data_IF_034916572014
#
_entry.id   IF_034916572014
#
_cell.length_a   1.000
_cell.length_b   1.000
_cell.length_c   1.000
_cell.angle_alpha   90.00
_cell.angle_beta   90.00
_cell.angle_gamma   90.00
#
_symmetry.space_group_name_H-M   'P 1'
#
loop_
_entity.id
_entity.type
_entity.pdbx_description
1 polymer ?
#
# COMPACT_ATOMS: atom_id res chain seq x y z
N UNK A 1 -55.04 -26.64 -48.27
CA UNK A 1 -54.03 -25.72 -48.48
C UNK A 1 -53.56 -25.15 -47.70
N UNK A 2 -52.42 -25.05 -47.22
CA UNK A 2 -52.00 -24.39 -46.14
C UNK A 2 -51.72 -25.08 -44.52
N UNK A 3 -50.77 -25.92 -44.18
CA UNK A 3 -50.30 -26.15 -42.68
C UNK A 3 -49.40 -24.81 -42.41
N UNK A 4 -50.06 -24.55 -41.57
CA UNK A 4 -49.21 -22.95 -40.77
C UNK A 4 -48.12 -23.96 -39.59
N UNK A 5 -46.95 -23.84 -39.93
CA UNK A 5 -46.04 -24.01 -38.80
C UNK A 5 -46.03 -23.16 -37.74
N UNK A 6 -46.23 -23.34 -36.27
CA UNK A 6 -45.85 -22.06 -35.07
C UNK A 6 -44.60 -22.72 -34.93
N UNK A 7 -43.79 -22.18 -35.41
CA UNK A 7 -41.77 -21.92 -34.41
C UNK A 7 -42.21 -22.20 -32.99
N UNK A 8 -41.50 -22.93 -32.77
CA UNK A 8 -40.69 -22.81 -31.49
C UNK A 8 -39.94 -21.71 -31.60
N UNK A 9 -40.23 -20.18 -30.27
CA UNK A 9 -39.14 -19.62 -30.04
C UNK A 9 -38.30 -19.62 -28.91
N UNK A 10 -37.28 -20.70 -29.21
CA UNK A 10 -36.17 -21.02 -27.75
C UNK A 10 -35.77 -19.31 -27.54
N UNK A 11 -35.87 -18.96 -26.38
CA UNK A 11 -35.76 -17.94 -25.69
C UNK A 11 -34.08 -18.28 -25.31
N UNK A 12 -33.11 -18.00 -25.77
CA UNK A 12 -31.85 -18.03 -25.44
C UNK A 12 -31.15 -16.91 -24.14
N UNK A 13 -31.51 -17.48 -23.13
CA UNK A 13 -31.37 -16.75 -21.89
C UNK A 13 -29.13 -16.94 -22.22
N UNK A 14 -28.78 -15.47 -22.49
CA UNK A 14 -27.65 -15.03 -22.50
C UNK A 14 -26.90 -14.89 -21.13
N UNK A 15 -26.37 -15.69 -20.58
CA UNK A 15 -25.15 -15.83 -19.63
C UNK A 15 -24.52 -14.50 -19.61
N UNK A 16 -24.30 -13.66 -18.92
CA UNK A 16 -23.90 -12.33 -18.74
C UNK A 16 -22.77 -12.95 -17.78
N UNK A 17 -21.39 -13.46 -18.38
CA UNK A 17 -20.48 -13.73 -17.35
C UNK A 17 -20.02 -12.42 -17.08
N UNK A 18 -19.86 -11.98 -15.84
CA UNK A 18 -19.52 -10.95 -15.21
C UNK A 18 -17.76 -11.14 -15.69
N UNK A 19 -17.02 -10.24 -15.88
CA UNK A 19 -15.40 -10.29 -15.54
C UNK A 19 -15.45 -9.05 -14.33
N UNK A 20 -15.16 -10.01 -13.47
CA UNK A 20 -15.03 -9.23 -12.47
C UNK A 20 -13.42 -8.88 -12.23
N UNK A 21 -12.57 -7.58 -12.70
CA UNK A 21 -11.47 -6.82 -12.79
C UNK A 21 -11.08 -7.14 -11.17
N UNK A 22 -10.66 -8.05 -10.83
CA UNK A 22 -9.26 -8.16 -9.71
C UNK A 22 -8.26 -7.02 -10.07
N UNK A 23 -8.61 -6.57 -8.81
CA UNK A 23 -7.37 -5.62 -8.19
C UNK A 23 -5.59 -6.22 -8.61
N UNK A 24 -4.97 -5.60 -9.08
CA UNK A 24 -3.92 -5.91 -9.08
C UNK A 24 -2.66 -5.95 -7.60
N UNK A 25 -2.53 -7.11 -6.63
CA UNK A 25 -1.75 -7.24 -5.72
C UNK A 25 -1.19 -5.79 -4.99
N UNK A 26 -1.17 -5.75 -4.28
CA UNK A 26 -0.08 -4.28 -3.36
C UNK A 26 0.65 -4.65 -2.72
N UNK A 27 2.07 -5.65 -2.68
CA UNK A 27 3.03 -5.65 -1.90
C UNK A 27 4.13 -4.87 -1.22
N UNK A 28 4.27 -5.26 -0.43
CA UNK A 28 5.49 -3.69 0.78
C UNK A 28 6.95 -3.67 -0.34
N UNK A 29 6.98 -5.38 -1.19
CA UNK A 29 7.87 -5.17 -2.06
C UNK A 29 7.03 -6.42 -2.85
N UNK A 30 7.53 -6.57 -3.94
CA UNK A 30 7.16 -8.10 -5.17
C UNK A 30 7.35 -9.01 -4.49
N UNK A 31 5.94 -9.77 -4.12
CA UNK A 31 5.93 -11.34 -3.39
C UNK A 31 5.75 -11.41 -2.09
N UNK A 32 5.81 -9.78 -1.17
CA UNK A 32 5.74 -9.51 0.29
C UNK A 32 4.37 -8.87 0.21
N UNK A 33 3.41 -9.35 0.89
CA UNK A 33 2.43 -8.83 1.58
C UNK A 33 2.02 -8.39 2.67
N UNK A 34 2.39 -8.81 3.65
CA UNK A 34 2.63 -8.57 5.36
C UNK A 34 3.93 -8.48 5.57
N UNK A 35 4.14 -7.92 6.63
CA UNK A 35 5.42 -8.36 7.10
C UNK A 35 5.23 -7.27 8.34
N UNK A 36 5.31 -8.22 9.80
CA UNK A 36 5.20 -8.16 11.35
C UNK A 36 3.33 -7.36 11.43
N UNK A 37 2.58 -8.09 10.77
CA UNK A 37 1.30 -7.03 10.69
C UNK A 37 1.32 -5.63 10.06
N UNK A 38 2.03 -4.97 9.36
CA UNK A 38 2.53 -4.51 8.37
C UNK A 38 1.82 -4.34 7.11
N UNK A 39 0.94 -4.32 6.88
CA UNK A 39 0.53 -4.24 4.67
C UNK A 39 0.11 -2.89 4.55
N UNK A 40 0.13 -3.23 3.02
CA UNK A 40 -0.04 -1.92 2.57
C UNK A 40 -1.95 -1.94 2.08
N UNK A 41 -2.38 -0.57 1.61
CA UNK A 41 -3.79 -0.85 1.00
C UNK A 41 -3.99 -1.74 -0.05
N UNK A 42 -4.78 -2.20 -0.06
CA UNK A 42 -5.02 -3.25 -1.69
C UNK A 42 -6.13 -2.51 -2.64
N UNK A 43 -6.51 -1.31 -2.07
CA UNK A 43 -7.19 -0.68 -3.44
C UNK A 43 -6.62 0.02 -3.83
N UNK A 44 -6.26 -0.56 -5.38
CA UNK A 44 -5.57 -0.04 -6.49
C UNK A 44 -6.07 2.16 -6.62
N UNK A 45 -6.99 2.49 -6.44
CA UNK A 45 -7.75 3.58 -5.99
C UNK A 45 -7.24 4.49 -4.68
N UNK A 46 -7.03 3.72 -3.83
CA UNK A 46 -6.63 4.30 -2.62
C UNK A 46 -5.83 5.69 -2.82
N UNK A 47 -6.33 6.75 -2.32
CA UNK A 47 -5.07 8.13 -2.12
C UNK A 47 -4.39 8.49 -0.85
N UNK A 48 -3.57 8.97 -0.80
CA UNK A 48 -2.94 9.56 0.26
C UNK A 48 -3.37 10.89 0.41
N UNK A 49 -3.14 11.56 2.09
CA UNK A 49 -4.04 12.37 2.66
C UNK A 49 -4.15 13.94 1.81
N UNK A 50 -4.74 14.64 1.58
CA UNK A 50 -4.05 15.43 0.02
C UNK A 50 -3.66 16.70 0.67
N UNK A 51 -3.01 16.89 2.04
CA UNK A 51 -1.98 17.61 2.36
C UNK A 51 -0.60 17.07 1.98
N UNK A 52 0.01 15.58 1.58
CA UNK A 52 0.65 15.23 1.17
C UNK A 52 1.00 15.26 0.02
N UNK A 53 0.13 16.07 -0.76
CA UNK A 53 -0.40 16.18 -2.70
C UNK A 53 0.87 17.85 -2.87
N UNK A 54 1.32 18.33 -2.32
CA UNK A 54 1.29 19.22 -2.51
C UNK A 54 3.22 18.93 -2.16
N UNK A 55 3.81 19.22 -3.01
CA UNK A 55 5.18 19.11 -3.14
C UNK A 55 6.07 20.33 -3.22
N UNK A 56 5.87 21.60 -3.85
CA UNK A 56 5.94 22.96 -3.96
C UNK A 56 5.94 23.83 -2.64
N UNK A 57 6.21 23.13 -1.17
CA UNK A 57 5.99 24.09 -0.15
C UNK A 57 7.35 25.23 0.37
N UNK A 58 7.14 26.37 0.30
CA UNK A 58 8.02 27.37 0.91
C UNK A 58 9.09 26.73 1.89
N UNK A 59 10.17 26.73 1.51
CA UNK A 59 11.28 27.15 2.38
C UNK A 59 11.61 28.49 2.84
N UNK A 60 12.20 28.31 4.47
CA UNK A 60 11.51 27.50 5.71
C UNK A 60 9.99 27.31 5.57
N UNK A 61 9.38 26.25 6.62
CA UNK A 61 10.33 25.02 7.00
C UNK A 61 10.46 23.53 5.88
N UNK A 62 10.20 24.11 5.15
CA UNK A 62 9.62 22.72 4.23
C UNK A 62 11.20 22.43 3.32
N UNK A 63 12.35 22.67 3.85
CA UNK A 63 13.67 22.69 3.02
C UNK A 63 14.28 21.07 2.98
N UNK A 64 14.19 20.75 1.65
CA UNK A 64 15.10 19.21 1.89
C UNK A 64 16.09 19.16 2.26
N UNK A 65 16.00 18.36 3.18
CA UNK A 65 17.65 18.18 4.02
C UNK A 65 18.69 16.89 3.50
N UNK A 66 19.81 17.57 3.89
CA UNK A 66 20.47 16.11 3.14
C UNK A 66 20.37 15.00 4.18
N UNK A 67 21.07 13.48 3.58
CA UNK A 67 20.79 12.55 3.87
C UNK A 67 21.96 12.40 5.56
N UNK A 68 22.85 13.28 5.59
CA UNK A 68 23.94 13.44 6.50
C UNK A 68 23.90 14.72 7.23
N UNK A 69 22.52 15.14 7.89
CA UNK A 69 22.14 17.03 8.08
C UNK A 69 23.52 17.25 9.19
N UNK A 70 24.46 16.46 9.82
CA UNK A 70 25.21 16.71 10.67
C UNK A 70 26.59 16.22 10.50
N UNK A 71 28.05 17.11 10.63
CA UNK A 71 29.42 16.33 10.58
C UNK A 71 30.02 16.64 11.57
N UNK A 72 30.60 15.75 12.11
CA UNK A 72 30.72 13.63 11.95
C UNK A 72 29.07 13.57 12.42
N UNK A 73 28.60 12.78 11.65
CA UNK A 73 27.27 12.20 11.79
C UNK A 73 27.49 10.94 13.38
N UNK A 74 26.93 11.68 14.60
CA UNK A 74 26.91 10.84 15.32
C UNK A 74 25.69 9.38 15.47
N UNK A 75 24.92 9.48 14.33
CA UNK A 75 24.07 8.67 14.37
C UNK A 75 23.79 7.98 12.40
N UNK A 76 23.49 6.57 12.30
CA UNK A 76 23.32 6.22 10.83
C UNK A 76 22.16 6.70 10.16
N UNK A 77 21.82 6.89 8.94
CA UNK A 77 20.32 7.00 8.72
C UNK A 77 20.04 5.74 7.88
N UNK A 78 18.53 5.60 8.14
CA UNK A 78 17.81 4.31 7.71
C UNK A 78 16.86 4.80 6.77
N UNK A 79 17.04 3.79 5.33
CA UNK A 79 15.76 4.09 4.60
C UNK A 79 14.41 3.41 5.13
N UNK A 80 13.25 3.21 4.41
CA UNK A 80 11.84 2.83 4.96
C UNK A 80 11.98 0.96 4.91
N UNK A 81 12.96 0.59 4.18
CA UNK A 81 13.24 -0.86 3.96
C UNK A 81 14.11 -1.15 5.33
N UNK A 82 14.68 -0.73 5.26
CA UNK A 82 15.24 -0.67 6.76
C UNK A 82 14.74 -1.14 7.96
N UNK A 83 13.61 0.42 8.27
CA UNK A 83 12.62 0.11 9.31
C UNK A 83 11.71 -1.20 9.32
N UNK A 84 10.80 -1.41 8.04
CA UNK A 84 10.18 -3.04 7.80
C UNK A 84 11.09 -4.11 8.15
N UNK A 85 12.53 -4.65 7.34
CA UNK A 85 13.73 -5.24 8.72
C UNK A 85 13.73 -5.82 9.62
N UNK A 86 13.85 -4.48 10.32
CA UNK A 86 13.84 -4.12 11.58
C UNK A 86 12.83 -4.83 12.32
N UNK A 87 11.26 -4.09 11.27
CA UNK A 87 10.02 -4.50 12.53
C UNK A 87 9.61 -6.16 12.49
N UNK A 88 10.78 -6.99 10.95
CA UNK A 88 10.24 -7.90 10.76
C UNK A 88 11.31 -8.98 11.62
N UNK A 89 12.51 -8.65 11.61
CA UNK A 89 13.21 -9.03 12.48
C UNK A 89 12.77 -9.39 13.91
N UNK A 90 12.33 -8.34 14.49
CA UNK A 90 11.81 -7.92 16.01
C UNK A 90 10.28 -8.69 15.97
N UNK A 91 9.84 -8.70 15.21
CA UNK A 91 8.28 -9.60 15.32
C UNK A 91 9.26 -11.14 15.24
N UNK A 92 10.03 -11.30 14.40
CA UNK A 92 10.82 -12.73 14.07
C UNK A 92 11.42 -13.02 15.80
N UNK A 93 11.11 -12.78 17.19
CA UNK A 93 11.70 -12.59 18.18
C UNK A 93 13.69 -12.06 18.23
N UNK A 94 14.25 -11.32 17.37
CA UNK A 94 15.48 -10.39 17.44
C UNK A 94 14.90 -9.55 18.70
N UNK A 95 16.18 -10.19 19.67
CA UNK A 95 16.01 -9.22 20.61
C UNK A 95 17.36 -8.02 20.73
N UNK A 96 17.99 -7.88 19.85
CA UNK A 96 19.26 -7.30 19.50
C UNK A 96 18.70 -5.97 19.09
N UNK A 97 17.55 -6.16 17.99
CA UNK A 97 16.54 -5.01 17.31
C UNK A 97 15.51 -4.40 18.33
N UNK A 98 15.31 -3.28 17.89
CA UNK A 98 14.34 -2.05 18.88
C UNK A 98 13.66 -1.56 17.75
N UNK A 99 12.43 -1.41 17.59
CA UNK A 99 11.64 -0.27 16.75
C UNK A 99 10.86 0.53 17.34
N UNK A 100 11.23 1.89 17.98
CA UNK A 100 10.75 3.31 18.30
C UNK A 100 9.98 4.22 18.20
N UNK A 101 8.88 3.99 18.08
CA UNK A 101 7.48 5.41 17.65
C UNK A 101 7.92 6.33 18.98
N UNK A 102 8.79 7.52 18.15
CA UNK A 102 8.66 8.72 18.81
C UNK A 102 7.83 9.73 18.37
N UNK A 103 6.78 9.23 17.80
CA UNK A 103 5.40 10.49 17.62
C UNK A 103 4.64 10.51 18.96
N UNK A 104 3.95 11.83 18.61
CA UNK A 104 2.77 12.13 20.22
C UNK A 104 1.77 11.16 20.19
N UNK A 105 1.15 11.34 21.64
CA UNK A 105 0.11 10.15 22.02
C UNK A 105 -0.87 10.38 21.05
N UNK A 106 -1.53 11.71 20.31
CA UNK A 106 -2.08 11.98 19.50
C UNK A 106 -2.45 11.36 18.04
N UNK A 107 -1.40 10.61 17.79
CA UNK A 107 -0.67 10.28 16.54
C UNK A 107 -0.87 7.98 16.84
N UNK A 108 -0.86 8.26 17.74
CA UNK A 108 -0.87 6.21 17.88
C UNK A 108 -3.06 6.54 18.11
N UNK A 109 -2.89 5.64 17.43
CA UNK A 109 -4.48 5.25 17.23
C UNK A 109 -4.85 4.20 17.61
#
# INVERSE_FOLDING_TARGET
MKLQTLVVSAASVALLASTAVTAKPVGIVKGVMDVAGISRNQDNANLIDPAFAKTSRPCPPFCIQPTAPFTPASVDTVTELDVIHAARDSAGGDTSVLVVDARTPGWVK
#
